data_IF_991504876462
#
_entry.id   IF_991504876462
#
_cell.length_a   1.000
_cell.length_b   1.000
_cell.length_c   1.000
_cell.angle_alpha   90.00
_cell.angle_beta   90.00
_cell.angle_gamma   90.00
#
_symmetry.space_group_name_H-M   'P 1'
#
loop_
_entity.id
_entity.type
_entity.pdbx_description
1 polymer ?
#
# COMPACT_ATOMS: atom_id res chain seq x y z
N UNK A 1 3.47 18.89 53.57
CA UNK A 1 3.44 17.35 54.10
C UNK A 1 4.08 16.63 52.62
N UNK A 2 6.05 16.33 52.85
CA UNK A 2 6.98 16.42 51.74
C UNK A 2 6.46 14.92 51.48
N UNK A 3 6.47 13.93 50.13
CA UNK A 3 6.59 12.47 50.35
C UNK A 3 8.10 12.49 49.97
N UNK A 4 8.69 11.97 50.05
CA UNK A 4 10.22 11.83 49.19
C UNK A 4 10.28 10.32 49.02
N UNK A 5 10.16 10.13 47.57
CA UNK A 5 10.85 9.55 46.53
C UNK A 5 11.78 8.23 46.73
N UNK A 6 12.13 7.47 47.11
CA UNK A 6 13.07 6.63 46.90
C UNK A 6 13.72 5.75 45.72
N UNK A 7 14.54 6.31 44.65
CA UNK A 7 15.44 5.87 43.96
C UNK A 7 15.86 4.64 43.95
N UNK A 8 15.81 3.04 43.81
CA UNK A 8 16.52 2.37 43.94
C UNK A 8 17.46 2.38 42.58
N UNK A 9 18.66 2.35 42.23
CA UNK A 9 19.28 1.81 41.35
C UNK A 9 19.50 0.49 41.17
N UNK A 10 19.72 -0.28 40.06
CA UNK A 10 20.07 -2.23 40.40
C UNK A 10 21.09 -2.07 39.05
N UNK A 11 22.06 -2.41 39.49
CA UNK A 11 23.24 -2.44 38.35
C UNK A 11 23.41 -3.69 38.17
N UNK A 12 23.03 -3.78 36.12
CA UNK A 12 23.31 -5.24 36.04
C UNK A 12 24.94 -5.36 35.38
N UNK A 13 25.52 -6.53 35.75
CA UNK A 13 27.09 -6.79 35.58
C UNK A 13 26.63 -7.75 34.33
N UNK A 14 27.22 -7.24 33.40
CA UNK A 14 27.50 -7.76 31.84
C UNK A 14 28.54 -9.12 32.06
N UNK A 15 28.21 -10.03 32.09
CA UNK A 15 29.76 -11.10 32.24
C UNK A 15 29.47 -10.93 30.26
N UNK A 16 30.73 -11.13 29.24
CA UNK A 16 30.92 -11.51 28.28
C UNK A 16 31.63 -12.89 27.59
N UNK A 17 31.07 -13.51 27.16
CA UNK A 17 31.87 -15.22 27.50
C UNK A 17 32.30 -14.95 25.63
N UNK A 18 33.47 -15.65 25.54
CA UNK A 18 34.18 -15.55 24.34
C UNK A 18 34.31 -17.12 23.74
N UNK A 19 33.59 -17.38 23.01
CA UNK A 19 33.84 -19.00 21.99
C UNK A 19 34.82 -19.12 21.30
N UNK A 20 35.82 -19.45 21.25
CA UNK A 20 36.92 -19.73 19.96
C UNK A 20 36.68 -20.78 19.17
N UNK A 21 36.13 -21.09 18.23
CA UNK A 21 36.16 -22.48 17.45
C UNK A 21 37.36 -22.49 16.55
N UNK A 22 38.13 -23.55 16.54
CA UNK A 22 39.46 -23.98 15.80
C UNK A 22 39.23 -24.47 14.36
N UNK A 23 39.32 -24.10 13.77
CA UNK A 23 39.30 -25.05 12.09
C UNK A 23 40.33 -26.15 12.13
N UNK A 24 40.17 -27.80 12.00
CA UNK A 24 41.33 -28.60 11.69
C UNK A 24 40.85 -29.04 10.33
N UNK A 25 41.37 -28.82 9.44
CA UNK A 25 40.87 -29.60 7.90
C UNK A 25 42.01 -31.04 7.82
N UNK A 26 41.33 -31.90 6.89
CA UNK A 26 42.16 -33.19 6.90
C UNK A 26 41.55 -33.23 5.22
N UNK A 27 42.36 -33.39 4.37
CA UNK A 27 42.87 -33.98 3.30
C UNK A 27 42.82 -35.42 3.41
N UNK A 28 41.64 -35.64 2.32
CA UNK A 28 41.48 -37.63 2.11
C UNK A 28 41.34 -37.68 0.47
N UNK A 29 42.44 -37.98 -0.03
CA UNK A 29 42.48 -38.74 -1.60
C UNK A 29 42.20 -40.06 -1.56
N UNK A 30 41.14 -40.40 -2.39
CA UNK A 30 41.07 -42.17 -2.71
C UNK A 30 40.29 -42.40 -4.33
N UNK A 31 40.61 -42.81 -4.93
CA UNK A 31 40.17 -43.00 -6.41
C UNK A 31 39.79 -44.72 -6.36
N UNK A 32 38.53 -44.63 -7.29
CA UNK A 32 38.28 -45.69 -8.51
C UNK A 32 37.08 -47.01 -7.60
N UNK A 33 36.84 -47.92 -8.29
CA UNK A 33 35.69 -47.41 -9.36
C UNK A 33 34.39 -47.88 -9.90
N UNK A 34 33.64 -47.46 -10.30
CA UNK A 34 32.65 -48.26 -11.86
C UNK A 34 31.67 -49.19 -10.75
N UNK A 35 30.02 -49.05 -10.84
CA UNK A 35 29.20 -50.01 -11.44
C UNK A 35 27.73 -49.25 -11.45
N UNK A 36 27.09 -49.06 -13.13
CA UNK A 36 25.84 -48.68 -13.03
C UNK A 36 24.60 -48.51 -12.67
N UNK A 37 23.76 -47.81 -12.34
CA UNK A 37 22.05 -47.76 -12.41
C UNK A 37 21.90 -46.83 -12.47
N UNK A 38 21.00 -46.69 -14.17
CA UNK A 38 20.54 -45.42 -14.46
C UNK A 38 18.78 -45.51 -13.74
N UNK A 39 18.61 -44.44 -13.44
CA UNK A 39 18.40 -43.64 -12.38
C UNK A 39 17.19 -42.27 -13.41
N UNK A 40 16.25 -42.44 -14.17
CA UNK A 40 16.04 -41.78 -15.04
C UNK A 40 14.75 -40.27 -13.87
N UNK A 41 15.62 -39.39 -13.23
CA UNK A 41 15.11 -37.98 -13.03
C UNK A 41 14.62 -38.05 -13.83
N UNK A 42 12.89 -37.82 -13.97
CA UNK A 42 12.16 -36.56 -14.45
C UNK A 42 12.31 -35.60 -13.67
N UNK A 43 12.90 -34.83 -14.72
CA UNK A 43 12.80 -32.73 -14.29
C UNK A 43 11.56 -32.37 -14.38
N UNK A 44 10.66 -32.34 -13.24
CA UNK A 44 9.42 -31.45 -13.35
C UNK A 44 9.84 -29.83 -13.51
N UNK A 45 9.92 -29.25 -15.49
CA UNK A 45 10.15 -27.90 -15.20
C UNK A 45 9.34 -27.32 -14.82
N UNK A 46 9.44 -26.35 -13.42
CA UNK A 46 8.53 -25.33 -13.00
C UNK A 46 8.11 -24.53 -14.21
N UNK A 47 6.86 -24.22 -14.29
CA UNK A 47 6.29 -23.25 -15.09
C UNK A 47 7.12 -22.05 -14.97
N UNK A 48 7.57 -21.77 -16.04
CA UNK A 48 7.94 -20.01 -16.58
C UNK A 48 7.23 -19.46 -16.60
N UNK A 49 6.86 -18.37 -15.29
CA UNK A 49 5.69 -16.95 -15.90
C UNK A 49 7.03 -16.37 -16.80
N UNK A 50 6.45 -15.94 -17.73
CA UNK A 50 6.70 -14.69 -19.09
C UNK A 50 5.91 -13.85 -17.78
N UNK A 51 7.72 -12.85 -17.96
CA UNK A 51 6.48 -11.32 -17.79
C UNK A 51 6.09 -10.46 -18.54
N UNK A 52 4.85 -10.13 -17.76
CA UNK A 52 4.74 -9.42 -18.55
C UNK A 52 5.08 -7.93 -18.68
N UNK A 53 5.28 -7.24 -20.30
CA UNK A 53 6.32 -6.65 -20.40
C UNK A 53 5.82 -5.29 -19.65
N UNK A 54 6.62 -4.82 -18.78
CA UNK A 54 6.55 -2.90 -18.63
C UNK A 54 6.62 -2.09 -19.42
N UNK A 55 5.67 -1.44 -19.42
CA UNK A 55 6.00 0.13 -20.65
C UNK A 55 6.98 0.82 -20.03
N UNK A 56 8.31 0.28 -21.40
CA UNK A 56 9.31 0.92 -21.00
C UNK A 56 9.61 2.31 -21.10
N UNK A 57 8.12 3.26 -20.91
CA UNK A 57 8.35 4.91 -20.91
C UNK A 57 7.62 5.08 -19.89
N UNK A 58 8.40 5.88 -18.79
CA UNK A 58 7.77 6.40 -17.85
C UNK A 58 6.70 7.18 -18.31
N UNK A 59 5.61 7.45 -17.86
CA UNK A 59 4.17 8.32 -18.40
C UNK A 59 4.72 9.64 -17.69
N UNK A 60 4.57 10.61 -18.42
CA UNK A 60 4.75 12.11 -18.47
C UNK A 60 3.73 12.97 -19.06
N UNK A 61 3.19 13.90 -18.25
CA UNK A 61 2.58 14.98 -18.74
C UNK A 61 2.89 15.88 -19.60
N UNK A 62 2.08 16.33 -20.66
CA UNK A 62 2.67 17.36 -21.22
C UNK A 62 2.85 18.00 -20.89
N UNK A 63 2.87 19.45 -21.77
CA UNK A 63 3.31 20.93 -20.97
C UNK A 63 2.49 21.95 -20.48
N UNK A 64 0.93 21.63 -21.09
CA UNK A 64 0.05 22.21 -20.68
C UNK A 64 -1.01 21.36 -19.62
N UNK A 65 -0.54 19.83 -19.43
CA UNK A 65 -1.09 19.24 -17.79
C UNK A 65 -0.20 19.54 -17.19
N UNK A 66 1.32 19.40 -17.23
CA UNK A 66 1.89 20.16 -16.10
C UNK A 66 2.25 21.34 -15.36
N UNK A 67 1.57 22.66 -16.57
CA UNK A 67 1.31 23.69 -16.07
C UNK A 67 0.24 23.81 -15.54
N UNK A 68 -0.92 22.88 -15.59
CA UNK A 68 -2.38 22.77 -14.77
C UNK A 68 -2.09 22.34 -13.34
N UNK A 69 -1.01 21.46 -13.03
CA UNK A 69 -0.61 21.06 -12.07
C UNK A 69 0.03 21.70 -11.35
N UNK A 70 0.79 22.61 -11.50
CA UNK A 70 1.75 23.74 -11.12
C UNK A 70 1.22 24.53 -10.65
N UNK A 71 -0.13 24.81 -11.26
CA UNK A 71 -1.11 26.07 -11.21
C UNK A 71 -1.72 25.59 -9.45
N UNK A 72 -2.08 24.41 -9.75
CA UNK A 72 -2.51 23.75 -8.39
C UNK A 72 -1.87 23.60 -7.31
N UNK A 73 -0.44 23.58 -7.35
CA UNK A 73 0.72 23.43 -6.29
C UNK A 73 0.49 25.09 -5.68
N UNK A 74 0.72 25.93 -6.63
CA UNK A 74 1.26 27.52 -5.81
C UNK A 74 -0.39 27.56 -5.48
N UNK A 75 -1.70 27.35 -6.04
CA UNK A 75 -2.63 28.04 -5.31
C UNK A 75 -3.08 27.26 -3.81
N UNK A 76 -2.59 25.86 -3.97
CA UNK A 76 -2.78 24.92 -2.41
C UNK A 76 -1.37 25.04 -1.56
N UNK A 77 -0.67 25.81 -2.39
CA UNK A 77 0.54 26.00 -1.16
C UNK A 77 1.71 24.24 -1.25
N UNK A 78 0.87 22.81 -2.19
CA UNK A 78 0.86 22.09 -1.57
C UNK A 78 2.13 21.10 -3.16
N UNK A 79 2.35 20.08 -2.64
CA UNK A 79 3.12 19.20 -3.71
C UNK A 79 2.08 18.21 -4.04
N UNK A 80 2.12 17.84 -5.54
CA UNK A 80 1.12 17.12 -6.19
C UNK A 80 1.80 15.98 -7.08
N UNK A 81 1.59 15.03 -7.11
CA UNK A 81 2.14 13.19 -7.56
C UNK A 81 0.91 12.47 -7.92
N UNK A 82 0.56 12.64 -9.49
CA UNK A 82 0.35 12.10 -9.96
C UNK A 82 -0.19 11.26 -11.03
N UNK A 83 -0.62 9.59 -10.84
CA UNK A 83 -0.13 9.15 -11.94
C UNK A 83 -2.19 8.62 -13.03
N UNK A 84 -2.21 8.67 -14.19
CA UNK A 84 -3.62 8.10 -14.61
C UNK A 84 -3.41 7.13 -15.66
N UNK A 85 -3.68 6.29 -15.67
CA UNK A 85 -3.45 5.02 -16.53
C UNK A 85 -4.72 4.98 -16.85
N UNK A 86 -5.19 5.04 -18.63
CA UNK A 86 -6.55 4.26 -19.27
C UNK A 86 -5.90 3.25 -19.71
N UNK A 87 -6.68 2.09 -19.26
CA UNK A 87 -6.74 0.45 -19.87
C UNK A 87 -6.84 0.04 -21.03
N UNK A 88 -7.47 0.96 -21.88
CA UNK A 88 -8.27 0.65 -23.03
C UNK A 88 -6.97 1.13 -24.25
N UNK A 89 -6.06 1.93 -24.21
CA UNK A 89 -5.11 1.91 -25.09
C UNK A 89 -3.83 1.80 -24.74
N UNK A 90 -3.50 2.18 -23.07
CA UNK A 90 -2.17 2.34 -22.07
C UNK A 90 -2.03 3.49 -22.38
N UNK A 91 -2.80 4.56 -22.68
CA UNK A 91 -2.21 5.94 -22.80
C UNK A 91 -1.73 6.23 -21.22
N UNK A 92 -1.32 7.24 -20.62
CA UNK A 92 -0.67 6.99 -19.41
C UNK A 92 -0.02 8.93 -19.33
N UNK A 93 -0.40 9.16 -18.06
CA UNK A 93 -0.48 10.54 -17.69
C UNK A 93 0.56 10.29 -16.32
N UNK A 94 2.02 11.02 -15.88
CA UNK A 94 2.61 11.29 -14.93
C UNK A 94 3.02 12.53 -14.38
N UNK A 95 2.94 13.23 -13.44
CA UNK A 95 3.12 14.68 -13.11
C UNK A 95 3.82 14.09 -11.43
N UNK A 96 5.35 14.67 -11.40
CA UNK A 96 5.95 13.85 -10.13
C UNK A 96 5.96 12.44 -9.74
N UNK A 97 5.64 11.60 -10.92
CA UNK A 97 5.08 10.05 -10.98
C UNK A 97 6.06 9.20 -9.96
N UNK A 98 7.63 9.70 -9.73
CA UNK A 98 9.00 8.84 -9.17
C UNK A 98 9.13 9.43 -8.03
N UNK A 99 8.62 10.69 -7.80
CA UNK A 99 8.58 10.96 -6.12
C UNK A 99 7.85 10.25 -5.09
N UNK A 100 9.19 10.60 -4.08
CA UNK A 100 8.40 9.73 -2.84
C UNK A 100 7.50 10.29 -2.24
N UNK A 101 5.72 10.10 -1.92
CA UNK A 101 5.00 10.21 -1.10
C UNK A 101 4.96 9.41 -0.21
N UNK A 102 4.69 10.15 1.45
CA UNK A 102 3.91 9.24 2.31
C UNK A 102 2.54 8.79 1.80
N UNK A 103 2.66 7.33 1.93
CA UNK A 103 1.13 6.95 1.33
C UNK A 103 -0.11 6.90 2.11
N UNK A 104 0.21 7.25 3.83
CA UNK A 104 -0.93 6.82 4.86
C UNK A 104 -1.93 5.64 4.82
N UNK A 105 -3.04 5.96 4.82
CA UNK A 105 -4.33 4.24 5.20
C UNK A 105 -4.20 4.26 3.70
N UNK A 106 -3.49 5.25 2.69
CA UNK A 106 -3.89 4.29 0.99
C UNK A 106 -3.30 3.04 0.80
N UNK A 107 -2.58 2.37 1.80
CA UNK A 107 -1.19 1.17 1.64
C UNK A 107 -2.40 0.50 2.42
N UNK A 108 -3.58 0.85 3.04
CA UNK A 108 -4.72 -0.25 3.44
C UNK A 108 -5.16 -1.44 2.35
N UNK A 109 -5.24 -0.67 0.94
CA UNK A 109 -5.59 -1.66 -0.31
C UNK A 109 -4.71 -2.57 -0.35
N UNK A 110 -3.26 -2.19 -0.23
CA UNK A 110 -2.02 -3.16 -0.28
C UNK A 110 -2.29 -4.67 1.12
N UNK A 111 -2.55 -3.87 2.27
CA UNK A 111 -2.17 -4.71 3.32
C UNK A 111 -3.74 -5.55 3.10
N UNK A 112 -5.10 -5.49 2.71
CA UNK A 112 -5.83 -6.27 2.48
C UNK A 112 -5.54 -7.35 1.07
N UNK A 113 -4.90 -7.12 0.35
CA UNK A 113 -4.89 -7.83 -0.61
C UNK A 113 -4.03 -8.57 -0.33
N UNK A 114 -3.16 -7.79 0.37
CA UNK A 114 -2.29 -8.94 0.63
C UNK A 114 -2.59 -10.26 1.58
N UNK A 115 -3.19 -9.56 2.72
CA UNK A 115 -4.35 -10.76 3.57
C UNK A 115 -5.24 -11.93 2.21
N UNK A 116 -6.12 -11.11 1.55
CA UNK A 116 -7.27 -12.14 0.85
C UNK A 116 -5.62 -13.00 0.09
N UNK A 117 -4.73 -12.72 -0.44
CA UNK A 117 -3.82 -13.43 -1.21
C UNK A 117 -3.64 -14.77 -0.06
N UNK A 118 -3.23 -14.20 1.16
CA UNK A 118 -2.86 -15.38 1.86
C UNK A 118 -3.75 -16.09 2.62
N UNK A 119 -5.20 -16.28 2.48
CA UNK A 119 -5.83 -16.79 3.02
C UNK A 119 -7.19 -17.61 1.66
N UNK A 120 -7.55 -18.56 2.88
CA UNK A 120 -7.87 -19.52 2.01
C UNK A 120 -9.45 -18.63 2.16
N UNK A 121 -10.79 -19.22 1.33
CA UNK A 121 -11.95 -18.48 2.01
C UNK A 121 -12.66 -18.72 3.40
N UNK A 122 -12.07 -20.32 4.29
CA UNK A 122 -12.36 -20.44 5.53
C UNK A 122 -12.03 -19.84 6.31
N UNK A 123 -10.58 -19.40 6.00
CA UNK A 123 -9.63 -18.40 6.63
C UNK A 123 -10.47 -16.95 6.96
N UNK A 124 -11.10 -16.85 5.83
CA UNK A 124 -11.54 -14.98 6.12
C UNK A 124 -12.82 -15.21 7.20
N UNK A 125 -13.01 -16.54 7.67
CA UNK A 125 -14.29 -16.04 7.87
C UNK A 125 -13.66 -16.47 10.04
N UNK A 126 -12.47 -16.41 10.12
CA UNK A 126 -11.73 -16.92 11.00
C UNK A 126 -11.98 -15.38 12.29
N UNK A 127 -12.38 -15.69 13.44
CA UNK A 127 -12.37 -14.61 14.26
C UNK A 127 -11.49 -14.53 14.95
N UNK A 128 -10.71 -13.50 14.91
CA UNK A 128 -9.83 -12.18 15.27
C UNK A 128 -10.24 -12.15 16.43
N UNK A 129 -9.38 -11.85 17.46
CA UNK A 129 -9.86 -11.84 18.70
C UNK A 129 -8.84 -10.33 19.44
N UNK A 130 -9.58 -9.22 19.61
CA UNK A 130 -8.30 -8.13 20.14
C UNK A 130 -9.60 -7.47 21.66
N UNK A 131 -8.43 -6.97 22.36
CA UNK A 131 -9.15 -6.53 23.67
C UNK A 131 -9.12 -4.69 23.55
N UNK A 132 -9.44 -3.99 24.56
CA UNK A 132 -9.71 -2.58 24.25
C UNK A 132 -8.49 -1.77 24.45
N UNK A 133 -7.06 -2.77 24.49
CA UNK A 133 -5.86 -2.07 24.65
C UNK A 133 -5.35 -1.90 23.32
N UNK A 134 -5.78 -2.95 22.32
CA UNK A 134 -5.72 -2.91 20.98
C UNK A 134 -6.34 -1.32 19.80
N UNK A 135 -7.23 -1.28 20.78
CA UNK A 135 -8.23 0.27 20.02
C UNK A 135 -7.31 1.43 19.95
N UNK A 136 -6.97 1.64 18.64
CA UNK A 136 -6.30 3.12 18.65
C UNK A 136 -7.57 4.02 18.36
N UNK A 137 -7.02 5.38 18.05
CA UNK A 137 -7.87 6.41 18.59
C UNK A 137 -8.89 6.74 16.67
N UNK A 138 -8.30 6.18 16.06
CA UNK A 138 -9.61 5.99 14.79
C UNK A 138 -10.05 4.66 14.50
N UNK A 139 -11.22 4.35 15.22
CA UNK A 139 -11.03 2.58 15.20
C UNK A 139 -12.52 2.49 15.17
N UNK A 140 -13.43 3.22 14.28
CA UNK A 140 -15.29 3.22 14.09
C UNK A 140 -15.75 1.89 13.90
N UNK A 141 -15.23 0.62 13.92
CA UNK A 141 -15.66 -0.29 13.50
C UNK A 141 -15.15 -1.24 14.67
N UNK A 142 -14.18 -1.51 14.74
CA UNK A 142 -13.08 -2.58 16.00
C UNK A 142 -13.94 -2.28 16.72
N UNK A 143 -13.61 -1.23 17.15
CA UNK A 143 -14.31 -0.26 19.12
C UNK A 143 -15.57 -0.87 19.49
N UNK A 144 -16.19 -0.76 18.46
CA UNK A 144 -17.83 -1.44 18.52
C UNK A 144 -18.02 -3.51 19.00
N UNK A 145 -16.97 -3.98 18.54
CA UNK A 145 -16.78 -5.33 18.48
C UNK A 145 -15.56 -5.81 19.05
N UNK A 146 -15.50 -5.37 20.33
CA UNK A 146 -14.22 -5.74 21.13
C UNK A 146 -14.61 -7.22 22.29
N UNK A 147 -15.76 -6.89 22.30
CA UNK A 147 -15.82 -8.19 23.53
C UNK A 147 -15.96 -9.65 22.25
N UNK A 148 -16.81 -9.19 21.11
CA UNK A 148 -16.74 -10.30 20.15
C UNK A 148 -15.76 -10.69 19.08
N UNK A 149 -15.05 -9.89 18.90
CA UNK A 149 -13.88 -10.11 18.04
C UNK A 149 -14.84 -9.82 16.79
N UNK A 150 -13.85 -9.84 15.61
CA UNK A 150 -13.73 -9.83 14.13
C UNK A 150 -13.88 -10.89 12.89
N UNK A 151 -14.44 -11.66 12.42
CA UNK A 151 -13.79 -11.96 10.99
C UNK A 151 -12.69 -11.30 10.24
N UNK A 152 -11.88 -11.95 9.37
CA UNK A 152 -10.95 -11.38 9.07
C UNK A 152 -11.19 -11.11 7.44
N UNK A 153 -12.61 -11.08 7.25
CA UNK A 153 -13.32 -10.67 6.09
C UNK A 153 -13.65 -9.52 6.40
N UNK A 154 -14.25 -9.09 7.78
CA UNK A 154 -14.87 -8.21 8.13
C UNK A 154 -13.78 -6.69 8.84
N UNK A 155 -12.44 -7.52 9.09
CA UNK A 155 -11.72 -6.61 9.66
C UNK A 155 -11.17 -5.81 8.07
N UNK A 156 -11.17 -6.64 6.79
CA UNK A 156 -10.95 -6.17 5.75
C UNK A 156 -11.71 -5.04 4.81
N UNK A 157 -12.89 -4.96 5.44
CA UNK A 157 -13.94 -4.01 4.77
C UNK A 157 -13.68 -3.02 5.94
N UNK A 158 -13.58 -2.95 7.30
CA UNK A 158 -13.74 -2.52 8.08
C UNK A 158 -12.53 -1.16 7.65
N UNK A 159 -11.26 -1.57 7.64
CA UNK A 159 -9.87 -1.11 6.83
C UNK A 159 -10.03 -0.76 5.59
N UNK A 160 -10.96 -1.06 4.79
CA UNK A 160 -10.98 -0.36 3.59
C UNK A 160 -12.23 1.01 3.26
N UNK A 161 -13.05 0.59 3.47
CA UNK A 161 -14.44 0.98 4.09
C UNK A 161 -14.07 2.68 4.56
N UNK A 162 -14.03 2.21 5.92
CA UNK A 162 -14.06 3.25 7.25
C UNK A 162 -12.52 3.42 7.46
N UNK A 163 -11.84 3.30 6.85
CA UNK A 163 -9.95 3.18 7.09
C UNK A 163 -9.93 2.89 8.38
N UNK A 164 -10.42 2.11 8.92
CA UNK A 164 -9.90 1.56 10.69
C UNK A 164 -8.98 0.80 10.72
N UNK A 165 -7.89 1.97 11.65
CA UNK A 165 -6.81 2.02 11.78
C UNK A 165 -6.20 0.80 12.78
N UNK A 166 -7.36 -0.02 14.05
CA UNK A 166 -7.39 -0.83 14.75
C UNK A 166 -7.68 -2.21 13.28
N UNK A 167 -8.23 -2.74 12.88
CA UNK A 167 -8.30 -3.12 11.35
C UNK A 167 -7.52 -3.50 11.15
N UNK A 168 -6.88 -2.73 10.68
CA UNK A 168 -5.76 -2.41 9.41
C UNK A 168 -4.19 -3.09 10.41
N UNK A 169 -4.31 -2.46 11.38
CA UNK A 169 -2.93 -3.37 12.41
C UNK A 169 -3.40 -4.54 12.96
N UNK A 170 -4.33 -5.00 13.17
CA UNK A 170 -4.49 -6.52 13.26
C UNK A 170 -4.37 -7.64 12.03
N UNK A 171 -4.66 -6.77 10.36
CA UNK A 171 -4.54 -7.62 9.31
C UNK A 171 -3.04 -7.69 8.92
N UNK A 172 -2.38 -6.36 9.43
CA UNK A 172 -0.82 -6.48 9.21
C UNK A 172 0.01 -7.72 10.20
N UNK A 173 -0.54 -7.74 11.87
CA UNK A 173 -0.34 -8.47 12.64
C UNK A 173 -0.57 -10.04 12.08
N UNK A 174 -1.54 -10.15 11.43
CA UNK A 174 -1.83 -11.75 10.85
C UNK A 174 -0.61 -12.19 9.45
N UNK A 175 -0.40 -11.02 8.70
CA UNK A 175 0.84 -11.44 7.96
C UNK A 175 2.36 -11.70 8.40
N UNK A 176 2.26 -11.21 9.66
CA UNK A 176 3.67 -11.37 10.54
C UNK A 176 4.32 -10.18 10.64
N UNK A 177 3.31 -8.70 10.48
CA UNK A 177 3.86 -7.67 10.83
C UNK A 177 4.05 -6.69 9.42
N UNK A 178 5.06 -5.85 9.90
CA UNK A 178 5.34 -4.74 8.22
C UNK A 178 6.48 -5.35 7.21
N UNK A 179 7.18 -5.98 8.02
CA UNK A 179 8.10 -7.28 7.24
C UNK A 179 7.45 -8.32 6.18
N UNK A 180 6.02 -8.40 6.57
CA UNK A 180 5.17 -9.25 5.92
C UNK A 180 4.76 -8.92 4.85
N UNK A 181 4.24 -7.95 5.14
CA UNK A 181 3.43 -6.60 3.89
C UNK A 181 4.59 -6.73 2.94
N UNK A 182 5.75 -5.77 3.42
CA UNK A 182 6.80 -5.97 2.23
C UNK A 182 7.34 -7.21 1.57
N UNK A 183 7.21 -7.94 2.04
CA UNK A 183 7.45 -9.45 1.90
C UNK A 183 6.68 -9.39 0.26
N UNK A 184 5.42 -9.24 0.77
CA UNK A 184 4.23 -9.94 -0.38
C UNK A 184 4.61 -8.55 -1.41
N UNK A 185 4.46 -7.53 -1.24
CA UNK A 185 4.86 -5.98 -2.15
C UNK A 185 5.81 -6.51 -3.54
N UNK A 186 7.05 -7.06 -2.14
CA UNK A 186 8.16 -7.76 -2.77
C UNK A 186 7.96 -8.54 -4.40
N UNK A 187 6.63 -9.72 -3.80
CA UNK A 187 6.23 -10.77 -4.38
C UNK A 187 5.27 -10.05 -6.01
N UNK A 188 5.07 -8.99 -5.27
CA UNK A 188 4.12 -8.51 -6.88
C UNK A 188 5.05 -7.36 -7.73
N UNK A 189 6.25 -7.55 -7.30
CA UNK A 189 7.65 -6.75 -8.24
C UNK A 189 7.42 -5.61 -7.65
N UNK A 190 6.75 -5.19 -6.56
CA UNK A 190 7.10 -3.37 -5.76
C UNK A 190 8.41 -3.31 -5.27
N UNK A 191 9.64 -3.00 -5.82
CA UNK A 191 10.80 -2.83 -4.80
C UNK A 191 10.74 -1.28 -4.56
N UNK A 192 9.99 -0.28 -4.70
CA UNK A 192 9.94 0.67 -4.08
C UNK A 192 9.36 0.99 -2.73
N UNK A 193 8.12 0.66 -2.82
CA UNK A 193 7.13 1.06 -1.80
C UNK A 193 8.26 0.50 -0.33
N UNK A 194 8.15 1.31 0.98
CA UNK A 194 8.58 1.09 2.56
C UNK A 194 7.61 0.98 2.94
N UNK A 195 7.18 0.37 3.83
CA UNK A 195 6.62 -0.46 4.73
C UNK A 195 7.18 -0.58 6.24
N UNK A 196 7.58 0.58 6.91
CA UNK A 196 8.44 0.36 8.11
C UNK A 196 7.83 0.62 9.61
N UNK A 197 6.27 0.82 9.65
CA UNK A 197 5.52 1.18 10.65
C UNK A 197 4.42 1.11 10.54
N UNK A 198 3.61 0.77 11.95
CA UNK A 198 1.99 0.71 11.76
C UNK A 198 1.30 2.05 11.88
N UNK A 199 -0.18 1.59 12.07
CA UNK A 199 -0.68 2.85 12.35
C UNK A 199 -0.80 2.84 13.69
N UNK A 200 -0.89 4.42 14.37
CA UNK A 200 -0.74 5.77 13.59
C UNK A 200 0.22 6.01 13.34
N UNK A 201 1.86 5.70 13.38
CA UNK A 201 2.95 6.25 13.40
C UNK A 201 3.35 5.96 11.98
N UNK A 202 2.60 5.34 11.41
CA UNK A 202 2.99 5.63 9.79
C UNK A 202 2.73 7.22 9.07
N UNK A 203 1.64 7.72 10.01
CA UNK A 203 0.82 8.67 9.37
C UNK A 203 2.16 10.26 9.97
N UNK A 204 2.96 9.92 10.54
CA UNK A 204 3.93 11.28 11.04
C UNK A 204 4.37 12.46 9.35
N UNK A 205 4.26 11.41 8.07
CA UNK A 205 4.89 12.03 7.12
C UNK A 205 5.57 13.36 7.19
N UNK A 206 6.83 13.08 8.13
CA UNK A 206 8.15 13.73 8.24
C UNK A 206 8.63 14.56 6.78
N UNK A 207 8.57 15.79 6.45
CA UNK A 207 9.49 16.01 4.87
C UNK A 207 10.56 15.12 4.89
N UNK A 208 10.87 14.54 4.02
CA UNK A 208 12.23 14.05 3.52
C UNK A 208 12.57 12.73 4.22
N UNK A 209 11.69 12.15 5.42
CA UNK A 209 11.95 10.75 5.80
C UNK A 209 11.44 9.76 4.71
N UNK A 210 12.02 9.12 4.25
CA UNK A 210 11.27 7.82 3.47
C UNK A 210 10.87 6.52 4.11
N UNK A 211 10.52 6.23 5.05
CA UNK A 211 9.63 5.49 6.10
C UNK A 211 8.18 6.12 5.63
N UNK A 212 7.26 5.25 5.76
CA UNK A 212 6.14 4.83 4.92
C UNK A 212 5.76 5.48 3.83
N UNK A 213 6.64 5.54 2.79
CA UNK A 213 6.49 6.38 1.66
C UNK A 213 6.47 5.74 0.64
N UNK A 214 5.83 5.85 -1.04
CA UNK A 214 5.85 5.20 -2.08
C UNK A 214 6.16 6.08 -3.29
N UNK A 215 5.99 5.50 -4.75
CA UNK A 215 6.02 6.51 -5.08
C UNK A 215 4.53 6.55 -6.13
N UNK A 216 3.83 7.74 -6.63
CA UNK A 216 2.42 7.74 -7.67
C UNK A 216 2.71 6.48 -8.41
N UNK A 217 3.86 6.41 -9.42
CA UNK A 217 4.13 5.64 -10.38
C UNK A 217 3.46 4.00 -10.02
N UNK A 218 4.35 3.35 -8.68
CA UNK A 218 4.62 1.96 -8.35
C UNK A 218 3.25 2.38 -8.05
N UNK A 219 2.21 2.84 -6.77
CA UNK A 219 1.28 2.66 -6.17
C UNK A 219 0.01 2.51 -7.59
N UNK A 220 0.46 3.14 -8.70
CA UNK A 220 -0.47 2.72 -10.13
C UNK A 220 -0.16 1.20 -10.36
N UNK A 221 0.79 1.14 -10.70
CA UNK A 221 1.52 -0.39 -10.83
C UNK A 221 0.55 -1.35 -9.62
N UNK A 222 0.90 -1.37 -8.84
CA UNK A 222 0.48 -2.25 -7.55
C UNK A 222 -1.19 -2.15 -7.61
N UNK A 223 -1.45 -1.07 -7.59
CA UNK A 223 -3.16 -1.37 -7.83
C UNK A 223 -4.11 -1.27 -8.88
N UNK A 224 -3.08 -1.31 -9.90
CA UNK A 224 -3.61 -2.38 -11.31
C UNK A 224 -3.07 -3.72 -11.13
N UNK A 225 -2.15 -3.67 -10.56
CA UNK A 225 -1.90 -5.39 -10.43
C UNK A 225 -3.03 -6.22 -9.48
N UNK A 226 -3.52 -5.08 -8.45
CA UNK A 226 -4.56 -6.10 -7.29
C UNK A 226 -5.98 -5.94 -8.05
N UNK A 227 -6.04 -5.03 -9.13
CA UNK A 227 -7.54 -4.69 -8.96
C UNK A 227 -7.69 -4.93 -10.32
N UNK A 228 -7.14 -5.05 -11.42
CA UNK A 228 -7.11 -5.45 -12.83
C UNK A 228 -6.63 -6.57 -13.13
N UNK A 229 -5.54 -6.82 -12.24
CA UNK A 229 -4.55 -7.84 -12.88
C UNK A 229 -4.82 -9.57 -12.40
N UNK A 230 -3.90 -10.25 -12.25
CA UNK A 230 -3.79 -11.68 -12.17
C UNK A 230 -3.04 -11.50 -10.81
N UNK A 231 -2.72 -10.43 -9.99
CA UNK A 231 -1.51 -10.65 -8.29
C UNK A 231 -2.71 -11.29 -7.09
N UNK A 232 -4.47 -11.21 -7.39
CA UNK A 232 -5.08 -11.76 -7.49
C UNK A 232 -6.26 -13.11 -7.54
N UNK A 233 -6.26 -13.97 -7.27
CA UNK A 233 -7.77 -14.65 -7.12
C UNK A 233 -9.09 -14.01 -7.70
N UNK A 234 -9.28 -14.26 -8.67
CA UNK A 234 -11.13 -13.54 -9.23
C UNK A 234 -11.83 -13.20 -8.16
N UNK A 235 -12.06 -14.36 -6.87
CA UNK A 235 -13.12 -14.07 -5.41
C UNK A 235 -12.39 -12.91 -4.69
N UNK A 236 -10.76 -13.09 -4.64
CA UNK A 236 -10.49 -11.75 -3.57
C UNK A 236 -10.17 -10.78 -4.73
N UNK A 237 -9.86 -10.32 -5.43
CA UNK A 237 -10.16 -9.85 -6.44
C UNK A 237 -11.34 -8.77 -6.57
N UNK A 238 -12.74 -9.63 -6.58
CA UNK A 238 -13.87 -9.22 -6.31
C UNK A 238 -14.48 -8.64 -5.30
N UNK A 239 -13.88 -9.14 -3.70
CA UNK A 239 -13.82 -8.59 -2.41
C UNK A 239 -13.22 -7.28 -2.15
N UNK A 240 -12.00 -7.25 -2.76
CA UNK A 240 -11.11 -6.00 -2.43
C UNK A 240 -11.90 -5.19 -3.24
N UNK A 241 -12.21 -5.36 -4.53
CA UNK A 241 -12.94 -4.49 -5.69
C UNK A 241 -14.06 -3.99 -5.13
N UNK A 242 -15.18 -5.03 -4.33
CA UNK A 242 -16.04 -4.18 -3.58
C UNK A 242 -16.21 -3.41 -2.42
N UNK A 243 -15.05 -4.23 -1.82
CA UNK A 243 -14.66 -3.05 -0.37
C UNK A 243 -14.33 -1.75 -0.54
N UNK A 244 -13.33 -1.26 -2.01
CA UNK A 244 -12.49 -0.07 -2.28
C UNK A 244 -13.82 0.31 -2.71
N UNK A 245 -15.05 0.22 -3.42
CA UNK A 245 -15.82 0.79 -4.35
C UNK A 245 -16.81 1.22 -3.28
N UNK A 246 -17.15 0.35 -1.68
CA UNK A 246 -17.86 0.85 -0.79
C UNK A 246 -17.12 1.74 0.18
N UNK A 247 -16.07 2.54 -0.02
CA UNK A 247 -15.32 3.86 0.63
C UNK A 247 -16.38 4.65 1.14
N UNK A 248 -16.25 5.01 2.01
CA UNK A 248 -16.95 6.29 2.91
C UNK A 248 -16.34 7.48 3.04
N UNK A 249 -14.97 7.37 3.20
CA UNK A 249 -13.98 8.66 3.04
C UNK A 249 -13.59 9.25 1.85
N UNK A 250 -13.96 8.68 0.91
CA UNK A 250 -13.39 9.64 -0.38
C UNK A 250 -14.27 10.67 -1.50
N UNK A 251 -15.88 10.75 -0.65
CA UNK A 251 -16.80 11.55 -1.64
C UNK A 251 -16.27 12.55 -1.74
N UNK A 252 -15.19 13.50 -1.13
CA UNK A 252 -14.51 14.67 -1.62
C UNK A 252 -13.70 14.85 -2.82
N UNK A 253 -12.59 13.27 -2.78
CA UNK A 253 -11.80 13.66 -3.46
C UNK A 253 -11.77 13.30 -5.08
N UNK A 254 -11.24 11.91 -5.04
CA UNK A 254 -11.66 11.72 -7.02
C UNK A 254 -13.15 11.43 -7.05
N UNK A 255 -13.69 10.91 -6.36
CA UNK A 255 -15.33 10.80 -6.32
C UNK A 255 -15.72 12.47 -7.12
N UNK A 256 -15.55 12.95 -6.08
CA UNK A 256 -15.37 14.47 -6.89
C UNK A 256 -15.27 15.40 -7.50
N UNK A 257 -14.03 15.04 -8.31
CA UNK A 257 -13.36 14.91 -9.39
C UNK A 257 -13.30 14.52 -10.44
N UNK A 258 -13.82 13.33 -11.14
CA UNK A 258 -14.63 12.21 -11.56
C UNK A 258 -15.94 13.42 -12.48
N UNK A 259 -16.11 12.56 -13.34
CA UNK A 259 -17.84 13.31 -14.47
C UNK A 259 -18.54 12.51 -13.50
N UNK A 260 -20.31 12.64 -13.77
CA UNK A 260 -21.14 12.08 -13.21
C UNK A 260 -21.36 11.18 -14.05
N UNK A 261 -22.02 10.37 -13.37
CA UNK A 261 -22.04 8.51 -13.63
C UNK A 261 -20.74 7.73 -13.56
N UNK A 262 -19.53 8.09 -13.55
CA UNK A 262 -18.28 7.76 -13.38
C UNK A 262 -18.34 6.28 -12.03
N UNK A 263 -18.18 5.33 -11.88
CA UNK A 263 -18.06 4.72 -10.57
C UNK A 263 -16.47 4.23 -9.98
N UNK A 264 -16.10 4.44 -9.08
CA UNK A 264 -15.12 4.77 -8.16
C UNK A 264 -14.68 3.55 -7.38
N UNK A 265 -13.57 2.84 -7.17
CA UNK A 265 -13.13 2.04 -6.32
C UNK A 265 -12.11 2.66 -5.86
N UNK A 266 -11.69 2.93 -4.27
CA UNK A 266 -11.00 3.86 -4.18
C UNK A 266 -10.69 3.63 -2.73
N UNK A 267 -9.21 4.48 -2.60
CA UNK A 267 -8.93 4.16 -0.87
C UNK A 267 -8.36 5.43 -0.80
N UNK A 268 -8.60 5.83 0.40
CA UNK A 268 -8.20 7.69 1.08
C UNK A 268 -6.89 7.19 1.96
N UNK A 269 -6.00 8.09 1.83
CA UNK A 269 -5.10 8.42 3.07
C UNK A 269 -5.04 10.28 4.06
N UNK A 270 -4.95 10.25 5.00
CA UNK A 270 -4.91 11.14 5.62
C UNK A 270 -3.41 11.24 6.34
N UNK A 271 -2.36 12.15 6.55
CA UNK A 271 -1.22 12.30 7.27
C UNK A 271 -1.11 13.14 7.71
N UNK A 272 0.33 13.54 8.62
CA UNK A 272 0.28 15.22 9.17
C UNK A 272 1.26 15.56 7.84
N UNK A 273 1.38 16.85 8.13
CA UNK A 273 1.87 17.88 6.71
C UNK A 273 0.93 18.09 5.94
N UNK A 274 -0.35 18.32 6.17
CA UNK A 274 -1.72 18.23 5.25
C UNK A 274 -1.68 17.18 3.56
N UNK A 275 -1.29 15.86 4.32
CA UNK A 275 -1.41 14.67 3.09
C UNK A 275 -2.77 14.53 2.93
N UNK A 276 -3.22 14.30 2.20
CA UNK A 276 -4.13 14.04 1.50
C UNK A 276 -3.96 13.28 0.29
N UNK A 277 -4.05 12.06 0.24
CA UNK A 277 -4.09 10.68 -0.98
C UNK A 277 -5.37 10.10 -1.66
N UNK A 278 -5.69 9.70 -2.21
CA UNK A 278 -6.46 9.00 -2.62
C UNK A 278 -5.96 7.95 -4.16
N UNK A 279 -6.65 6.61 -3.98
CA UNK A 279 -5.66 5.91 -5.11
C UNK A 279 -7.03 5.05 -5.84
N UNK A 280 -7.43 5.04 -6.84
CA UNK A 280 -8.70 4.57 -7.19
C UNK A 280 -8.83 3.90 -8.38
N UNK A 281 -9.10 2.92 -8.80
CA UNK A 281 -9.85 2.60 -10.45
C UNK A 281 -10.81 2.93 -10.46
N UNK A 282 -11.29 3.85 -11.68
CA UNK A 282 -12.69 4.77 -12.01
C UNK A 282 -12.62 3.92 -13.69
N UNK A 283 -14.33 3.88 -13.42
CA UNK A 283 -15.07 2.81 -14.42
C UNK A 283 -15.98 4.26 -14.85
N UNK A 284 -15.54 5.06 -16.32
CA UNK A 284 -16.19 5.38 -16.93
C UNK A 284 -17.06 4.31 -17.70
N UNK A 285 -18.60 4.73 -18.01
CA UNK A 285 -19.66 4.12 -18.92
C UNK A 285 -19.17 3.58 -19.99
N UNK A 286 -19.48 2.26 -20.13
CA UNK A 286 -18.91 1.89 -21.65
C UNK A 286 -17.60 1.93 -21.98
N UNK A 287 -16.79 2.36 -21.50
CA UNK A 287 -15.56 2.44 -21.71
C UNK A 287 -14.31 1.39 -20.33
N UNK A 288 -13.30 0.77 -21.09
CA UNK A 288 -11.99 0.40 -19.96
C UNK A 288 -12.10 1.39 -18.72
N UNK A 289 -11.39 0.74 -17.88
CA UNK A 289 -10.99 1.49 -16.48
C UNK A 289 -10.12 2.36 -16.72
N UNK A 290 -9.74 3.31 -15.80
CA UNK A 290 -8.80 3.96 -15.32
C UNK A 290 -8.28 3.63 -14.33
N UNK A 291 -6.61 4.06 -14.22
CA UNK A 291 -5.54 3.45 -12.64
C UNK A 291 -5.41 5.23 -12.70
N UNK A 292 -6.18 5.36 -11.83
CA UNK A 292 -5.77 6.93 -10.93
C UNK A 292 -5.13 7.39 -9.80
N UNK A 293 -3.80 7.45 -9.38
CA UNK A 293 -3.63 7.91 -8.36
C UNK A 293 -2.91 9.28 -8.39
N UNK A 294 -3.63 10.09 -6.89
CA UNK A 294 -3.35 11.39 -6.67
C UNK A 294 -2.75 12.01 -4.89
N UNK A 295 -1.51 11.67 -5.02
CA UNK A 295 -0.89 11.99 -3.75
C UNK A 295 -0.61 13.51 -3.64
N UNK A 296 -0.61 14.17 -2.00
CA UNK A 296 -0.53 15.53 -1.83
C UNK A 296 0.27 15.09 -0.64
N UNK A 297 1.27 16.38 -0.60
CA UNK A 297 1.61 16.86 1.14
C UNK A 297 2.02 18.57 0.62
N UNK A 298 1.83 18.97 2.04
CA UNK A 298 2.31 20.55 2.41
C UNK A 298 3.46 20.89 2.95
N UNK A 299 4.53 20.07 2.59
CA UNK A 299 5.60 20.01 3.18
C UNK A 299 6.33 21.41 3.74
N UNK A 300 5.65 22.39 3.33
CA UNK A 300 6.15 23.88 3.75
C UNK A 300 5.42 23.87 4.86
N UNK A 301 4.59 23.80 5.07
CA UNK A 301 3.57 23.68 6.20
C UNK A 301 3.68 23.27 7.36
N UNK A 302 3.45 23.38 8.95
CA UNK A 302 3.68 22.35 10.04
C UNK A 302 2.87 21.37 9.36
N UNK A 303 2.94 20.33 10.80
CA UNK A 303 2.69 19.23 10.66
C UNK A 303 0.78 19.14 10.78
N UNK A 304 1.01 20.37 11.78
CA UNK A 304 -0.69 20.53 11.51
C UNK A 304 -1.53 21.04 10.64
N UNK A 305 -0.72 21.22 9.16
CA UNK A 305 -1.53 21.47 8.34
C UNK A 305 -2.54 20.88 7.58
N UNK A 306 -3.72 21.22 7.52
CA UNK A 306 -5.19 20.84 6.98
C UNK A 306 -4.52 20.24 5.49
N UNK A 307 -5.75 18.82 5.67
CA UNK A 307 -5.34 18.23 4.49
C UNK A 307 -6.43 18.69 3.70
N UNK A 308 -6.23 18.69 2.03
CA UNK A 308 -7.12 19.17 1.15
C UNK A 308 -7.82 18.46 -0.06
N UNK A 309 -9.32 18.22 0.21
CA UNK A 309 -10.39 17.03 -0.59
C UNK A 309 -10.28 17.55 -1.57
N UNK A 310 -10.13 19.63 -1.89
CA UNK A 310 -10.68 19.90 -2.74
C UNK A 310 -9.23 20.30 -3.70
N UNK A 311 -8.27 19.69 -3.33
CA UNK A 311 -6.98 20.02 -4.21
C UNK A 311 -6.71 18.60 -5.08
N UNK A 312 -6.90 17.05 -3.89
CA UNK A 312 -7.22 16.11 -4.89
C UNK A 312 -8.21 15.96 -6.07
N UNK A 313 -9.83 16.70 -5.50
CA UNK A 313 -10.73 16.73 -6.93
C UNK A 313 -10.14 17.32 -8.36
N UNK A 314 -9.44 18.64 -7.92
CA UNK A 314 -8.96 19.37 -8.73
C UNK A 314 -7.88 18.38 -9.83
N UNK A 315 -6.67 18.08 -8.90
CA UNK A 315 -6.18 17.36 -9.34
C UNK A 315 -6.52 16.22 -10.21
N UNK A 316 -7.61 15.43 -10.02
CA UNK A 316 -8.58 14.52 -10.59
C UNK A 316 -8.93 15.02 -11.95
N UNK A 317 -9.47 16.02 -11.92
CA UNK A 317 -9.98 16.78 -13.05
C UNK A 317 -8.88 16.97 -14.09
N UNK A 318 -7.86 17.73 -13.79
CA UNK A 318 -6.88 17.66 -15.13
C UNK A 318 -6.17 16.17 -15.24
N UNK A 319 -6.68 15.66 -14.32
CA UNK A 319 -5.83 13.76 -15.05
C UNK A 319 -6.23 13.52 -15.69
N UNK A 320 -8.05 13.35 -16.09
CA UNK A 320 -9.33 12.66 -16.71
C UNK A 320 -9.42 13.03 -17.51
N UNK A 321 -9.33 14.54 -18.26
CA UNK A 321 -9.43 15.50 -19.13
C UNK A 321 -8.31 14.91 -19.75
N UNK A 322 -7.08 14.93 -19.21
CA UNK A 322 -5.84 14.88 -20.11
C UNK A 322 -5.40 13.41 -20.71
N UNK A 323 -5.70 12.39 -20.13
CA UNK A 323 -6.24 11.00 -20.56
C UNK A 323 -7.44 10.78 -21.76
N UNK A 324 -8.35 11.59 -21.19
CA UNK A 324 -9.79 11.71 -22.13
C UNK A 324 -9.45 11.99 -23.16
N UNK A 325 -8.47 13.14 -23.34
CA UNK A 325 -8.50 13.76 -24.57
C UNK A 325 -7.59 12.73 -25.66
N UNK A 326 -6.60 12.35 -25.24
CA UNK A 326 -5.65 11.37 -25.88
C UNK A 326 -6.32 10.07 -26.15
N UNK A 327 -7.49 9.58 -26.01
CA UNK A 327 -8.33 8.70 -26.75
C UNK A 327 -8.89 9.32 -27.59
N UNK A 328 -9.41 10.18 -28.32
CA UNK A 328 -10.13 11.07 -29.61
C UNK A 328 -9.34 10.85 -30.86
#
# INVERSE_FOLDING_TARGET
MLVRVRTTRTTLTTIAAVAALTLTGCSGSGAGPAAGGGSTASTTEAPTVTPVPQPTSQPTADAATSRAFAALEEQYGARVGVVAIDTADGGSLGYRADERFAFASTNKAFIAAAVLDASSTDDLDDVVRYDRSDLLSYAPVTSQHVDEGMTVRALVDAALRESDNTAANLLVERLGGVGGVSRWLRGIGDDVTRVDRVEPDLNTAIPGDPRDTTTPAQSAADLRAVLLGDALDPDDRALLRSATAGTTTGDGTIRAGVPDGWSVADKTGTASYGVRNDIAVVQPPGRDPIVLVVFTTRDGAGADAEPSDALVAAATRVAVQSVGAASR
#
